data_IF_748110150311
#
_entry.id   IF_748110150311
#
_cell.length_a   1.000
_cell.length_b   1.000
_cell.length_c   1.000
_cell.angle_alpha   90.00
_cell.angle_beta   90.00
_cell.angle_gamma   90.00
#
_symmetry.space_group_name_H-M   'P 1'
#
loop_
_entity.id
_entity.type
_entity.pdbx_description
1 polymer ?
#
# COMPACT_ATOMS: atom_id res chain seq x y z
N UNK A 1 7.23 7.47 -19.41
CA UNK A 1 8.26 5.99 -19.54
C UNK A 1 7.79 4.98 -18.90
N UNK A 2 7.60 3.46 -19.58
CA UNK A 2 7.49 2.34 -18.98
C UNK A 2 8.25 1.39 -19.73
N UNK A 3 8.53 0.61 -18.30
CA UNK A 3 9.84 -0.01 -18.01
C UNK A 3 9.28 -1.60 -17.74
N UNK A 4 9.41 -2.39 -18.22
CA UNK A 4 9.10 -3.80 -18.02
C UNK A 4 10.22 -4.75 -17.70
N UNK A 5 10.36 -5.31 -16.57
CA UNK A 5 11.25 -6.41 -16.01
C UNK A 5 11.06 -7.92 -16.56
N UNK A 6 12.04 -8.39 -16.88
CA UNK A 6 11.69 -9.79 -17.42
C UNK A 6 12.48 -10.59 -17.04
N UNK A 7 12.13 -11.80 -16.84
CA UNK A 7 13.04 -13.04 -16.45
C UNK A 7 12.14 -14.11 -15.77
N UNK A 8 13.16 -15.40 -15.84
CA UNK A 8 12.55 -16.73 -14.92
C UNK A 8 12.14 -16.89 -13.63
N UNK A 9 11.31 -17.48 -13.42
CA UNK A 9 11.05 -17.64 -11.42
C UNK A 9 12.32 -18.02 -10.89
N UNK A 10 12.29 -17.04 -10.00
CA UNK A 10 13.18 -17.11 -8.85
C UNK A 10 14.18 -15.87 -9.46
N UNK A 11 14.24 -15.15 -11.08
CA UNK A 11 15.64 -14.58 -11.18
C UNK A 11 15.83 -13.22 -10.50
N UNK A 12 14.93 -13.03 -9.07
CA UNK A 12 14.55 -12.18 -8.58
C UNK A 12 13.70 -10.56 -8.60
N UNK A 13 12.77 -10.74 -9.39
CA UNK A 13 12.06 -9.86 -10.37
C UNK A 13 11.44 -8.98 -8.78
N UNK A 14 11.03 -9.43 -7.86
CA UNK A 14 10.40 -9.20 -7.01
C UNK A 14 11.21 -8.38 -5.99
N UNK A 15 11.97 -9.06 -5.82
CA UNK A 15 13.21 -8.45 -4.89
C UNK A 15 14.09 -7.42 -5.35
N UNK A 16 13.88 -6.88 -6.67
CA UNK A 16 13.96 -5.40 -7.09
C UNK A 16 12.97 -4.58 -6.59
N UNK A 17 11.68 -4.88 -6.70
CA UNK A 17 10.76 -4.28 -6.17
C UNK A 17 10.85 -3.83 -5.11
N UNK A 18 11.06 -4.70 -4.17
CA UNK A 18 11.05 -4.51 -2.66
C UNK A 18 12.43 -3.80 -2.45
N UNK A 19 13.63 -3.25 -3.10
CA UNK A 19 14.78 -2.66 -2.86
C UNK A 19 14.20 -1.70 -3.30
N UNK A 20 13.32 -1.34 -4.20
CA UNK A 20 13.27 0.14 -4.54
C UNK A 20 11.95 0.27 -3.48
N UNK A 21 11.45 0.31 -2.88
CA UNK A 21 10.04 0.50 -1.86
C UNK A 21 11.03 0.21 -0.54
N UNK A 22 12.33 0.04 -0.46
CA UNK A 22 13.29 0.16 0.76
C UNK A 22 12.50 -1.03 1.78
N UNK A 23 12.01 -2.35 1.18
CA UNK A 23 11.80 -3.83 2.41
C UNK A 23 12.47 -4.61 2.54
N UNK A 24 13.85 -4.06 1.57
CA UNK A 24 15.58 -4.69 2.04
C UNK A 24 16.02 -3.57 1.73
N UNK A 25 17.67 -3.88 2.17
CA UNK A 25 18.49 -2.88 2.07
C UNK A 25 19.36 -3.75 0.88
N UNK A 26 19.79 -2.84 0.21
CA UNK A 26 21.20 -3.71 -0.74
C UNK A 26 22.35 -3.88 -0.05
N UNK A 27 23.02 -5.21 -0.35
CA UNK A 27 24.84 -5.19 0.48
C UNK A 27 25.63 -4.37 0.00
N UNK A 28 25.12 -3.83 -1.51
CA UNK A 28 26.10 -3.37 -2.20
C UNK A 28 25.39 -2.44 -3.10
N UNK A 29 26.40 -0.91 -3.32
CA UNK A 29 25.78 -0.24 -4.01
C UNK A 29 24.68 0.34 -3.39
N UNK A 30 23.97 0.94 -4.16
CA UNK A 30 22.76 2.29 -4.00
C UNK A 30 21.35 1.90 -5.06
N UNK A 31 20.54 2.72 -4.20
CA UNK A 31 18.98 2.64 -4.89
C UNK A 31 18.53 3.71 -4.90
N UNK A 32 18.53 4.55 -5.99
CA UNK A 32 17.95 6.39 -5.96
C UNK A 32 16.90 6.50 -6.67
N UNK A 33 16.08 7.14 -5.95
CA UNK A 33 15.00 8.06 -5.98
C UNK A 33 15.08 9.42 -6.47
N UNK A 34 14.78 9.80 -7.28
CA UNK A 34 15.15 10.95 -7.90
C UNK A 34 16.78 11.57 -7.66
N UNK A 35 17.66 10.29 -7.60
CA UNK A 35 19.23 10.62 -7.08
C UNK A 35 19.31 10.62 -5.82
N UNK A 36 18.00 10.34 -5.08
CA UNK A 36 18.41 10.59 -3.55
C UNK A 36 18.19 8.95 -3.36
N UNK A 37 19.29 8.30 -2.55
CA UNK A 37 19.25 6.68 -1.88
C UNK A 37 17.87 6.84 -1.13
N UNK A 38 17.36 5.82 -1.26
CA UNK A 38 16.19 5.26 -0.42
C UNK A 38 16.10 5.03 0.68
N UNK A 39 17.38 4.46 0.95
CA UNK A 39 17.83 4.90 2.54
C UNK A 39 17.63 6.02 3.28
N UNK A 40 17.62 7.42 3.01
CA UNK A 40 17.72 8.25 3.29
C UNK A 40 16.01 9.10 3.36
N UNK A 41 15.25 8.61 2.23
CA UNK A 41 14.15 9.13 2.28
C UNK A 41 13.31 8.63 3.51
N UNK A 42 12.72 9.75 3.96
CA UNK A 42 11.32 9.15 5.01
C UNK A 42 10.55 8.59 4.11
N UNK A 43 9.89 7.36 4.51
CA UNK A 43 8.85 6.50 3.75
C UNK A 43 7.42 6.96 3.96
N UNK A 44 7.13 8.30 4.56
CA UNK A 44 6.07 8.98 3.77
C UNK A 44 5.95 9.12 2.23
N UNK A 45 7.21 10.33 2.38
CA UNK A 45 7.77 10.58 0.89
C UNK A 45 7.61 9.45 -0.15
N UNK A 46 8.15 8.02 0.22
CA UNK A 46 8.37 7.03 -0.50
C UNK A 46 6.76 6.58 -0.87
N UNK A 47 6.06 6.18 0.05
CA UNK A 47 4.48 6.20 0.17
C UNK A 47 3.50 7.17 -1.06
N UNK A 48 3.99 8.23 -0.70
CA UNK A 48 3.72 9.29 -1.55
C UNK A 48 4.17 9.40 -3.39
N UNK A 49 5.05 8.60 -3.26
CA UNK A 49 5.68 8.60 -4.89
C UNK A 49 5.18 7.43 -5.69
N UNK A 50 5.29 5.82 -4.65
CA UNK A 50 5.44 5.23 -5.26
C UNK A 50 3.80 4.38 -4.82
N UNK A 51 3.16 3.67 -5.49
CA UNK A 51 2.15 2.73 -5.85
C UNK A 51 2.75 1.67 -6.40
N UNK A 52 2.62 0.63 -4.93
CA UNK A 52 2.52 -0.94 -5.62
C UNK A 52 1.38 -1.64 -5.52
N UNK A 53 1.16 -2.04 -6.24
CA UNK A 53 0.08 -3.25 -6.51
C UNK A 53 0.79 -4.44 -6.71
N UNK A 54 0.42 -5.55 -5.58
CA UNK A 54 1.39 -6.68 -5.22
C UNK A 54 0.90 -7.68 -6.17
N UNK A 55 1.08 -8.72 -6.52
CA UNK A 55 0.71 -10.13 -6.93
C UNK A 55 -0.41 -10.80 -6.65
N UNK A 56 -0.39 -10.66 -5.25
CA UNK A 56 -1.46 -10.79 -4.12
C UNK A 56 -1.67 -9.84 -3.02
N UNK A 57 -2.92 -8.98 -3.67
CA UNK A 57 -2.94 -7.79 -2.64
C UNK A 57 -4.18 -8.39 -1.38
N UNK A 58 -3.43 -8.15 -0.57
CA UNK A 58 -4.08 -8.14 1.01
C UNK A 58 -5.76 -7.12 1.41
N UNK A 59 -6.80 -7.82 1.91
CA UNK A 59 -7.62 -6.11 1.80
C UNK A 59 -7.57 -6.93 3.64
N UNK A 60 -7.37 -5.43 4.34
CA UNK A 60 -7.99 -5.29 5.69
C UNK A 60 -8.89 -5.41 5.53
N UNK A 61 -8.99 -6.08 7.34
CA UNK A 61 -11.01 -6.19 8.26
C UNK A 61 -11.31 -4.87 8.16
N UNK A 62 -12.39 -4.69 7.50
CA UNK A 62 -12.80 -3.41 7.45
C UNK A 62 -14.20 -3.60 6.10
N UNK A 63 -14.63 -2.32 5.79
CA UNK A 63 -15.50 -2.51 4.34
C UNK A 63 -14.81 -2.01 3.32
N UNK A 64 -15.00 -1.92 2.34
CA UNK A 64 -14.47 -1.75 1.13
C UNK A 64 -13.91 -0.36 1.02
N UNK A 65 -14.74 0.61 1.43
CA UNK A 65 -14.63 2.11 1.47
C UNK A 65 -13.33 2.44 2.57
N UNK A 66 -13.55 1.27 3.41
CA UNK A 66 -12.25 1.52 4.27
C UNK A 66 -10.82 1.25 3.63
N UNK A 67 -10.97 0.08 3.23
CA UNK A 67 -9.86 -0.05 2.37
C UNK A 67 -9.15 0.62 1.42
N UNK A 68 -10.15 1.15 0.71
CA UNK A 68 -9.75 2.43 -0.35
C UNK A 68 -9.49 3.67 0.29
N UNK A 69 -9.27 3.95 1.43
CA UNK A 69 -9.30 5.37 1.94
C UNK A 69 -7.78 4.60 2.97
N UNK A 70 -7.45 3.75 3.11
CA UNK A 70 -6.34 3.20 3.42
C UNK A 70 -5.28 3.62 3.04
N UNK A 71 -5.23 3.69 1.55
CA UNK A 71 -4.03 4.21 1.20
C UNK A 71 -3.79 5.91 1.00
N UNK A 72 -4.78 6.35 1.70
CA UNK A 72 -4.42 8.04 1.80
C UNK A 72 -4.58 7.86 3.66
N UNK A 73 -5.15 7.48 3.87
CA UNK A 73 -4.75 7.25 5.56
C UNK A 73 -2.93 7.19 6.42
N UNK A 74 -2.39 6.23 5.35
CA UNK A 74 -1.02 6.09 5.82
C UNK A 74 -0.14 6.84 5.30
N UNK A 75 -0.22 7.90 3.85
CA UNK A 75 0.37 8.57 3.69
C UNK A 75 0.18 10.33 4.68
N UNK A 76 -0.74 10.50 5.04
CA UNK A 76 -1.09 11.07 6.35
C UNK A 76 -0.29 11.25 7.86
N UNK A 77 -0.56 10.13 8.53
CA UNK A 77 -0.25 9.00 9.43
C UNK A 77 1.45 8.93 9.43
N UNK A 78 2.24 8.78 8.15
CA UNK A 78 3.69 9.18 8.44
C UNK A 78 4.14 10.35 8.14
N UNK A 79 3.61 10.93 7.98
CA UNK A 79 4.05 12.84 7.75
C UNK A 79 3.78 12.99 9.13
N UNK A 80 3.07 12.63 9.93
CA UNK A 80 3.02 13.16 11.49
C UNK A 80 4.32 13.07 12.36
N UNK A 81 5.24 12.23 11.73
CA UNK A 81 5.93 10.94 12.61
C UNK A 81 7.16 11.50 12.44
N UNK A 82 7.28 13.17 12.57
CA UNK A 82 8.69 14.24 12.44
C UNK A 82 9.79 13.96 13.76
N UNK A 83 9.71 13.55 14.60
CA UNK A 83 10.32 13.66 16.10
C UNK A 83 11.69 12.43 16.54
N UNK A 84 11.38 11.08 15.80
CA UNK A 84 12.58 10.43 16.06
C UNK A 84 13.40 9.90 15.33
N UNK A 85 14.54 9.13 15.34
CA UNK A 85 15.45 8.92 14.32
C UNK A 85 15.22 7.44 14.12
N UNK A 86 14.45 7.20 12.79
CA UNK A 86 13.72 6.16 12.71
C UNK A 86 14.27 5.65 11.51
N UNK A 87 15.80 6.06 11.35
CA UNK A 87 17.04 5.04 10.72
C UNK A 87 17.09 4.00 10.80
N UNK A 88 16.87 2.51 10.59
CA UNK A 88 16.94 1.56 10.71
C UNK A 88 15.87 -0.09 11.71
N UNK A 89 15.21 1.17 12.06
CA UNK A 89 13.72 0.38 12.80
C UNK A 89 12.54 0.40 11.98
N UNK A 90 12.36 0.51 10.84
CA UNK A 90 11.58 0.42 9.84
C UNK A 90 10.65 -1.29 9.54
N UNK A 91 11.75 -2.38 9.80
CA UNK A 91 11.04 -3.14 9.74
C UNK A 91 10.72 -3.70 10.82
N UNK A 92 10.72 -3.49 12.30
CA UNK A 92 10.19 -3.49 13.26
C UNK A 92 8.97 -3.10 13.47
N UNK A 93 8.70 -1.75 13.28
CA UNK A 93 7.78 -0.78 12.93
C UNK A 93 6.66 -1.74 11.63
N UNK A 94 6.82 -1.98 10.68
CA UNK A 94 6.11 -2.58 9.92
C UNK A 94 5.47 -4.37 10.74
N UNK A 95 6.17 -4.38 11.68
CA UNK A 95 5.89 -5.64 12.06
C UNK A 95 4.53 -5.45 13.30
N UNK A 96 4.70 -3.81 13.90
CA UNK A 96 3.75 -3.09 14.66
C UNK A 96 3.01 -2.48 13.91
N UNK A 97 2.86 -2.26 12.86
CA UNK A 97 1.70 -1.55 11.92
C UNK A 97 0.53 -2.66 11.31
N UNK A 98 1.09 -3.98 11.52
CA UNK A 98 0.04 -5.33 11.75
C UNK A 98 -0.21 -5.40 13.10
N UNK A 99 0.36 -4.87 14.33
CA UNK A 99 0.05 -5.65 15.30
C UNK A 99 -0.74 -4.41 16.01
N UNK A 100 -0.31 -3.35 15.63
CA UNK A 100 -1.56 -1.67 16.58
C UNK A 100 -2.97 -1.65 15.56
N UNK A 101 -3.11 -3.03 15.50
CA UNK A 101 -4.64 -2.94 14.88
C UNK A 101 -6.00 -2.55 15.88
N UNK A 102 -5.71 -1.64 16.46
CA UNK A 102 -6.85 -0.50 17.56
C UNK A 102 -6.48 1.01 17.04
N UNK A 103 -7.26 1.62 16.15
CA UNK A 103 -7.46 3.27 15.89
C UNK A 103 -6.46 4.02 15.80
N UNK A 104 -6.11 3.81 14.31
CA UNK A 104 -5.42 5.35 13.86
C UNK A 104 -6.55 6.01 13.12
N UNK A 105 -6.63 6.76 13.11
CA UNK A 105 -7.61 7.59 12.33
C UNK A 105 -7.84 7.89 10.98
N UNK A 106 -8.90 7.22 10.65
CA UNK A 106 -9.18 6.90 9.27
C UNK A 106 -8.80 8.63 8.89
N UNK A 107 -8.14 9.03 8.13
CA UNK A 107 -8.12 9.90 7.12
C UNK A 107 -9.13 10.15 6.60
N UNK A 108 -10.03 11.38 6.53
CA UNK A 108 -10.94 11.07 5.71
C UNK A 108 -11.37 11.48 4.09
N UNK A 109 -11.30 10.40 3.66
CA UNK A 109 -11.62 10.23 2.46
C UNK A 109 -13.28 10.49 2.28
N UNK A 110 -13.35 11.36 1.20
CA UNK A 110 -15.28 12.11 0.56
C UNK A 110 -15.28 10.39 -0.01
N UNK A 111 -16.53 10.32 0.00
CA UNK A 111 -17.23 9.26 -0.87
C UNK A 111 -17.20 9.47 -2.14
N UNK A 112 -17.16 10.80 -2.90
CA UNK A 112 -17.00 11.34 -4.07
C UNK A 112 -15.38 10.88 -4.27
N UNK A 113 -14.36 10.64 -3.72
CA UNK A 113 -12.94 10.80 -3.86
C UNK A 113 -12.57 8.57 -3.80
N UNK A 114 -13.75 8.40 -3.22
CA UNK A 114 -13.41 6.72 -2.59
C UNK A 114 -14.10 6.57 -4.39
N UNK A 115 -15.38 6.81 -4.94
CA UNK A 115 -16.07 6.67 -5.98
C UNK A 115 -15.34 6.73 -7.03
N UNK A 116 -14.57 7.74 -7.33
CA UNK A 116 -13.56 8.35 -8.34
C UNK A 116 -12.55 7.45 -7.82
N UNK A 117 -12.00 6.76 -7.50
CA UNK A 117 -10.60 5.85 -7.46
C UNK A 117 -11.43 4.48 -7.98
N UNK A 118 -12.35 4.33 -7.36
CA UNK A 118 -12.88 2.91 -7.73
C UNK A 118 -13.10 2.75 -9.56
N UNK A 119 -14.00 3.93 -10.07
CA UNK A 119 -14.21 3.97 -11.20
C UNK A 119 -13.49 3.60 -11.89
N UNK A 120 -12.01 4.34 -11.60
CA UNK A 120 -10.50 4.95 -12.62
C UNK A 120 -10.13 3.47 -12.23
N UNK A 121 -10.05 2.44 -11.42
CA UNK A 121 -9.46 1.19 -11.82
C UNK A 121 -10.73 -0.09 -11.85
N UNK A 122 -11.82 0.21 -12.50
CA UNK A 122 -12.72 -0.16 -13.03
C UNK A 122 -13.21 -1.16 -12.18
N UNK A 123 -13.15 -1.03 -10.88
CA UNK A 123 -13.87 -1.77 -9.57
C UNK A 123 -15.04 -1.12 -9.32
N UNK A 124 -15.61 0.03 -9.56
CA UNK A 124 -16.68 0.41 -8.94
C UNK A 124 -18.09 -0.30 -9.74
N UNK A 125 -18.49 -1.13 -10.63
CA UNK A 125 -19.76 -1.70 -10.87
C UNK A 125 -19.45 -2.54 -10.13
N UNK A 126 -18.64 -3.23 -10.01
CA UNK A 126 -18.51 -4.67 -9.12
C UNK A 126 -18.77 -4.70 -7.71
N UNK A 127 -18.40 -3.27 -7.05
CA UNK A 127 -18.66 -2.96 -6.02
C UNK A 127 -20.47 -2.95 -5.48
N UNK A 128 -20.45 -1.67 -6.23
CA UNK A 128 -21.81 -1.13 -6.39
C UNK A 128 -22.53 -2.53 -6.28
N UNK A 129 -22.41 -3.69 -7.05
CA UNK A 129 -23.22 -5.27 -7.41
C UNK A 129 -23.07 -5.65 -5.75
N UNK A 130 -22.43 -5.87 -4.85
CA UNK A 130 -22.04 -6.15 -3.74
C UNK A 130 -23.44 -5.70 -2.82
N UNK A 131 -23.84 -6.78 -1.78
CA UNK A 131 -25.10 -6.44 -0.68
C UNK A 131 -25.17 -5.34 -0.19
N UNK A 132 -24.01 -5.15 -0.08
CA UNK A 132 -23.97 -3.37 0.56
C UNK A 132 -22.99 -2.34 0.24
N UNK A 133 -22.67 -2.70 -1.48
CA UNK A 133 -21.41 -1.53 -1.79
C UNK A 133 -20.72 -1.19 -1.08
N UNK A 134 -19.70 -0.01 -1.05
CA UNK A 134 -18.82 0.04 -0.47
C UNK A 134 -19.04 0.15 1.21
N UNK A 135 -20.07 -0.56 1.97
CA UNK A 135 -20.00 -0.65 3.46
C UNK A 135 -20.09 -2.33 3.39
N UNK A 136 -19.33 -3.27 2.29
CA UNK A 136 -19.54 -4.28 2.55
C UNK A 136 -18.13 -4.96 3.22
N UNK A 137 -18.65 -5.62 4.36
CA UNK A 137 -16.86 -5.85 4.85
C UNK A 137 -15.94 -6.95 4.19
N UNK A 138 -14.90 -6.76 4.08
CA UNK A 138 -14.30 -7.33 3.22
C UNK A 138 -12.70 -8.15 4.07
N UNK A 139 -11.88 -8.91 3.65
CA UNK A 139 -10.77 -9.81 4.60
C UNK A 139 -11.01 -10.66 4.81
N UNK A 140 -10.51 -10.97 6.34
CA UNK A 140 -10.08 -12.62 6.28
C UNK A 140 -11.52 -13.08 7.51
N UNK A 141 -12.81 -12.20 7.89
CA UNK A 141 -13.70 -12.38 8.10
C UNK A 141 -14.91 -12.21 7.22
N UNK A 142 -14.29 -11.22 5.85
CA UNK A 142 -15.56 -10.95 5.55
C UNK A 142 -16.10 -11.25 4.13
N UNK A 143 -16.93 -10.58 2.71
CA UNK A 143 -16.61 -11.15 1.27
C UNK A 143 -15.63 -11.36 1.17
N UNK A 144 -15.27 -12.84 -0.02
CA UNK A 144 -14.38 -13.26 -0.07
C UNK A 144 -14.33 -12.59 -1.38
N UNK A 145 -13.24 -12.19 -2.02
CA UNK A 145 -12.98 -11.56 -3.49
C UNK A 145 -11.86 -12.28 -4.15
N UNK A 146 -12.46 -12.68 -5.40
CA UNK A 146 -11.12 -13.28 -6.46
C UNK A 146 -10.40 -12.24 -6.51
N UNK A 147 -8.76 -13.16 -7.17
CA UNK A 147 -7.68 -11.97 -6.95
C UNK A 147 -7.83 -11.24 -7.79
N UNK A 148 -8.73 -10.90 -8.80
CA UNK A 148 -9.01 -9.79 -10.12
C UNK A 148 -9.58 -9.05 -9.39
N UNK A 149 -10.56 -9.27 -8.94
CA UNK A 149 -11.47 -8.13 -7.75
C UNK A 149 -10.46 -7.37 -6.96
N UNK A 150 -9.61 -8.11 -6.36
CA UNK A 150 -8.70 -7.55 -5.19
C UNK A 150 -7.59 -6.69 -5.50
N UNK A 151 -7.26 -6.73 -6.40
CA UNK A 151 -6.33 -6.12 -7.85
C UNK A 151 -6.63 -4.85 -8.22
#
# INVERSE_FOLDING_TARGET
QCVALVGSSGAGKSTIFHLLVHFYEASRGEVLLDGIDVRSLDPAILCQHVGLVSQEPVLFRGTVEDNICYAKAQVDCLSRIEQESWFGRWREAWRDIDATRARRPMSTCTSAAIEQAARIANAHDFVVALEHGYATEVGERGVQLSGGQKQ
#
